data_IF_489053315010
#
_entry.id   IF_489053315010
#
_cell.length_a   1.000
_cell.length_b   1.000
_cell.length_c   1.000
_cell.angle_alpha   90.00
_cell.angle_beta   90.00
_cell.angle_gamma   90.00
#
_symmetry.space_group_name_H-M   'P 1'
#
loop_
_entity.id
_entity.type
_entity.pdbx_description
1 polymer ?
#
# COMPACT_ATOMS: atom_id res chain seq x y z
N UNK A 1 6.97 22.58 -38.46
CA UNK A 1 5.59 22.12 -37.60
C UNK A 1 6.30 21.68 -36.01
N UNK A 2 6.52 22.37 -35.32
CA UNK A 2 7.23 21.87 -33.93
C UNK A 2 5.81 20.73 -33.45
N UNK A 3 6.20 19.43 -33.47
CA UNK A 3 4.93 18.95 -32.78
C UNK A 3 5.64 19.02 -31.34
N UNK A 4 5.12 19.69 -30.42
CA UNK A 4 4.95 19.82 -29.44
C UNK A 4 4.34 19.18 -29.11
N UNK A 5 4.60 17.96 -28.05
CA UNK A 5 3.43 16.79 -27.40
C UNK A 5 3.75 17.30 -25.88
N UNK A 6 2.36 17.85 -25.74
CA UNK A 6 2.84 18.07 -24.19
C UNK A 6 1.56 17.12 -23.50
N UNK A 7 2.42 16.41 -22.63
CA UNK A 7 1.49 15.46 -21.69
C UNK A 7 1.10 15.99 -20.95
N UNK A 8 -0.34 16.26 -20.67
CA UNK A 8 -1.07 16.44 -19.44
C UNK A 8 -0.67 16.43 -18.41
N UNK A 9 -0.86 17.18 -17.08
CA UNK A 9 -0.06 16.60 -16.08
C UNK A 9 -0.34 15.13 -15.00
N UNK A 10 -1.52 14.83 -15.48
CA UNK A 10 -2.25 13.47 -15.18
C UNK A 10 -1.35 12.74 -15.59
N UNK A 11 -0.97 12.45 -17.04
CA UNK A 11 -0.06 11.79 -17.82
C UNK A 11 1.47 11.72 -17.12
N UNK A 12 1.45 12.99 -16.61
CA UNK A 12 3.31 12.74 -16.35
C UNK A 12 3.38 12.29 -14.88
N UNK A 13 2.54 12.56 -13.91
CA UNK A 13 2.05 11.98 -12.45
C UNK A 13 1.95 10.10 -12.91
N UNK A 14 1.09 9.81 -14.01
CA UNK A 14 1.22 8.57 -14.15
C UNK A 14 2.38 7.54 -14.58
N UNK A 15 2.85 8.50 -15.71
CA UNK A 15 4.17 7.91 -15.85
C UNK A 15 5.41 7.56 -15.10
N UNK A 16 5.68 8.79 -13.99
CA UNK A 16 6.51 8.65 -13.12
C UNK A 16 6.01 7.66 -12.36
N UNK A 17 4.53 7.50 -11.51
CA UNK A 17 4.64 6.53 -10.73
C UNK A 17 4.52 5.09 -11.36
N UNK A 18 4.04 4.42 -12.68
CA UNK A 18 4.32 3.61 -13.04
C UNK A 18 6.41 3.35 -13.56
N UNK A 19 7.08 4.36 -13.56
CA UNK A 19 8.35 4.24 -13.76
C UNK A 19 8.85 3.93 -12.03
N UNK A 20 8.67 4.48 -11.38
CA UNK A 20 8.83 4.75 -9.98
C UNK A 20 8.30 2.27 -9.75
N UNK A 21 7.51 1.82 -9.80
CA UNK A 21 6.66 0.65 -9.60
C UNK A 21 8.15 -0.40 -10.33
N UNK A 22 8.28 0.15 -11.60
CA UNK A 22 9.46 -0.82 -12.01
C UNK A 22 11.17 -0.72 -11.89
N UNK A 23 11.19 0.66 -11.06
CA UNK A 23 12.58 0.63 -10.58
C UNK A 23 12.27 0.08 -9.09
N UNK A 24 11.34 0.18 -8.48
CA UNK A 24 11.59 -0.56 -6.84
C UNK A 24 11.37 -2.26 -6.87
N UNK A 25 10.84 -2.74 -8.24
CA UNK A 25 10.57 -4.15 -8.73
C UNK A 25 11.48 -4.58 -9.18
N UNK A 26 12.92 -3.99 -9.90
CA UNK A 26 13.56 -4.18 -9.97
C UNK A 26 15.30 -4.13 -9.23
N UNK A 27 15.01 -2.94 -8.53
CA UNK A 27 15.91 -3.00 -7.11
C UNK A 27 16.02 -3.95 -5.86
N UNK A 28 14.77 -4.07 -5.38
CA UNK A 28 14.38 -4.72 -4.59
C UNK A 28 13.82 -6.41 -4.45
N UNK A 29 14.29 -7.25 -3.42
CA UNK A 29 13.81 -8.61 -3.87
C UNK A 29 12.56 -8.88 -3.44
N UNK A 30 11.75 -8.12 -2.36
CA UNK A 30 10.57 -8.67 -1.59
C UNK A 30 9.54 -7.30 -1.71
N UNK A 31 9.68 -6.54 -2.36
CA UNK A 31 8.41 -5.43 -2.34
C UNK A 31 6.89 -5.76 -1.98
N UNK A 32 5.94 -4.95 -0.81
CA UNK A 32 4.82 -5.19 -1.04
C UNK A 32 4.18 -3.81 -1.12
N UNK A 33 3.08 -4.10 -2.17
CA UNK A 33 2.01 -2.73 -2.10
C UNK A 33 0.91 -2.49 -1.16
N UNK A 34 0.97 -1.90 -0.62
CA UNK A 34 -0.16 -1.70 0.97
C UNK A 34 -1.37 -1.17 0.15
N UNK A 35 -2.42 -1.56 0.89
CA UNK A 35 -3.88 -2.02 0.38
C UNK A 35 -4.82 -1.31 1.25
N UNK A 36 -5.43 0.05 1.78
CA UNK A 36 -6.27 -0.02 2.64
C UNK A 36 -7.88 0.33 1.75
N UNK A 37 -7.86 -0.32 0.67
CA UNK A 37 -9.25 0.20 0.50
C UNK A 37 -9.52 0.89 0.16
N UNK A 38 -8.96 2.52 0.36
CA UNK A 38 -9.28 4.24 0.42
C UNK A 38 -8.68 4.05 -1.07
N UNK A 39 -9.13 5.35 -1.89
CA UNK A 39 -9.43 6.15 -3.38
C UNK A 39 -7.62 5.45 -3.63
N UNK A 40 -6.75 6.35 -2.68
CA UNK A 40 -5.41 6.18 -2.83
C UNK A 40 -4.52 5.23 -3.30
N UNK A 41 -5.04 4.05 -2.28
CA UNK A 41 -4.77 2.77 -2.57
C UNK A 41 -5.53 1.94 -3.80
N UNK A 42 -6.41 2.11 -4.33
CA UNK A 42 -7.07 1.45 -5.62
C UNK A 42 -6.17 2.36 -6.63
N UNK A 43 -6.09 3.41 -6.33
CA UNK A 43 -5.15 3.86 -7.65
C UNK A 43 -3.75 3.71 -7.48
N UNK A 44 -3.28 3.44 -6.69
CA UNK A 44 -1.68 2.35 -6.48
C UNK A 44 -2.04 1.06 -7.38
N UNK A 45 -2.90 0.79 -6.51
CA UNK A 45 -3.34 -1.02 -7.82
C UNK A 45 -2.92 -1.03 -8.71
N UNK A 46 -4.34 0.22 -9.45
CA UNK A 46 -4.40 0.40 -10.84
C UNK A 46 -3.24 0.79 -12.05
N UNK A 47 -2.26 1.68 -11.02
CA UNK A 47 -1.02 1.85 -11.41
C UNK A 47 0.29 1.16 -11.72
N UNK A 48 -0.06 -0.12 -10.48
CA UNK A 48 0.92 -1.44 -10.62
C UNK A 48 0.76 -2.17 -11.62
N UNK A 49 -0.99 -2.51 -11.62
CA UNK A 49 -1.02 -2.96 -12.88
C UNK A 49 -0.88 -2.67 -14.17
N UNK A 50 -0.63 -1.66 -14.56
CA UNK A 50 -0.17 -1.22 -15.48
C UNK A 50 1.16 -0.79 -15.66
N UNK A 51 2.11 -1.06 -14.72
CA UNK A 51 3.52 -0.64 -14.97
C UNK A 51 3.73 -2.02 -15.28
N UNK A 52 2.94 -3.09 -15.51
CA UNK A 52 3.88 -4.38 -15.01
C UNK A 52 2.81 -5.63 -16.75
N UNK A 53 2.04 -4.91 -17.05
CA UNK A 53 0.97 -5.36 -18.30
C UNK A 53 2.17 -5.04 -19.56
N UNK A 54 2.00 -6.82 -19.90
CA UNK A 54 0.75 -7.53 -19.89
C UNK A 54 1.07 -9.25 -18.84
N UNK A 55 2.22 -8.73 -17.78
CA UNK A 55 2.78 -9.40 -17.12
C UNK A 55 1.92 -8.97 -15.65
N UNK A 56 1.76 -10.15 -14.57
CA UNK A 56 0.87 -9.84 -13.24
C UNK A 56 1.67 -9.30 -12.76
N UNK A 57 1.59 -8.58 -11.92
CA UNK A 57 2.31 -7.84 -10.56
C UNK A 57 3.10 -8.55 -10.13
N UNK A 58 4.97 -8.36 -10.26
CA UNK A 58 5.25 -9.49 -9.50
C UNK A 58 5.57 -8.93 -8.03
N UNK A 59 4.74 -8.59 -7.01
CA UNK A 59 4.79 -8.35 -5.52
C UNK A 59 3.34 -8.80 -5.10
N UNK A 60 3.18 -9.19 -3.75
CA UNK A 60 2.11 -9.00 -3.30
C UNK A 60 1.54 -7.83 -2.64
N UNK A 61 0.01 -7.50 -2.68
CA UNK A 61 -0.57 -6.70 -1.85
C UNK A 61 -0.79 -7.35 -0.67
N UNK A 62 -0.82 -6.19 0.36
CA UNK A 62 -1.09 -6.62 1.35
C UNK A 62 -2.09 -5.39 2.22
N UNK A 63 -3.29 -6.05 2.88
CA UNK A 63 -4.11 -5.56 3.99
C UNK A 63 -4.03 -5.25 4.94
N UNK A 64 -4.09 -3.88 6.37
CA UNK A 64 -3.99 -3.93 7.48
C UNK A 64 -4.99 -4.02 7.76
N UNK A 65 -6.22 -5.08 8.04
CA UNK A 65 -7.14 -5.22 8.25
C UNK A 65 -7.26 -4.79 10.11
N UNK A 66 -8.20 -3.85 10.20
CA UNK A 66 -8.65 -3.23 11.36
C UNK A 66 -10.10 -4.65 12.32
N UNK A 67 -10.54 -5.08 10.89
CA UNK A 67 -11.87 -5.34 11.52
C UNK A 67 -13.04 -4.79 11.88
N UNK A 68 -13.14 -3.47 11.54
CA UNK A 68 -13.91 -2.73 11.18
C UNK A 68 -14.06 -1.71 9.76
N UNK A 69 -13.78 -2.77 8.98
CA UNK A 69 -13.93 -2.24 7.05
C UNK A 69 -15.25 -2.42 6.75
N UNK A 70 -15.95 -1.49 5.94
CA UNK A 70 -17.06 -2.10 5.30
C UNK A 70 -17.05 -3.42 4.19
N UNK A 71 -17.93 -3.82 4.23
CA UNK A 71 -17.78 -5.65 3.70
C UNK A 71 -17.76 -4.97 2.00
N UNK A 72 -18.31 -3.93 1.46
CA UNK A 72 -18.23 -3.64 0.31
C UNK A 72 -16.53 -3.49 -0.20
N UNK A 73 -15.62 -2.73 0.76
CA UNK A 73 -14.14 -2.67 0.61
C UNK A 73 -13.24 -3.81 0.71
N UNK A 74 -13.75 -5.27 1.55
CA UNK A 74 -13.27 -6.44 1.59
C UNK A 74 -13.37 -7.20 0.26
N UNK A 75 -14.80 -6.91 -0.55
CA UNK A 75 -15.39 -7.53 -1.11
C UNK A 75 -14.53 -6.94 -3.12
N UNK A 76 -14.71 -5.90 -2.98
CA UNK A 76 -13.75 -4.84 -3.50
C UNK A 76 -12.73 -5.42 -3.84
N UNK A 77 -11.58 -5.87 -2.28
CA UNK A 77 -10.49 -5.54 -2.51
C UNK A 77 -10.33 -7.61 -3.16
N UNK A 78 -10.91 -8.40 -2.66
CA UNK A 78 -11.10 -10.07 -3.02
C UNK A 78 -10.81 -9.97 -4.06
N UNK A 79 -12.16 -9.52 -5.26
CA UNK A 79 -12.45 -9.83 -6.27
C UNK A 79 -11.15 -8.81 -6.97
N UNK A 80 -10.45 -7.90 -7.05
CA UNK A 80 -9.62 -7.07 -7.83
C UNK A 80 -8.10 -7.89 -7.41
N UNK A 81 -7.51 -8.46 -6.49
CA UNK A 81 -6.80 -9.16 -6.16
C UNK A 81 -6.73 -10.61 -6.85
N UNK A 82 -8.08 -11.32 -7.47
CA UNK A 82 -8.55 -12.43 -7.87
C UNK A 82 -8.28 -11.91 -9.33
N UNK A 83 -8.99 -10.86 -9.71
CA UNK A 83 -8.75 -10.62 -11.15
C UNK A 83 -7.16 -10.26 -11.89
N UNK A 84 -6.46 -10.14 -11.12
CA UNK A 84 -4.71 -9.48 -11.43
C UNK A 84 -4.27 -10.64 -10.78
N UNK A 85 -4.87 -11.90 -10.56
CA UNK A 85 -3.72 -12.94 -10.04
C UNK A 85 -2.83 -12.58 -9.25
N UNK A 86 -2.61 -11.58 -7.91
CA UNK A 86 -1.90 -11.22 -7.07
C UNK A 86 -2.28 -11.81 -5.95
N UNK A 87 -1.08 -12.13 -4.95
CA UNK A 87 -1.49 -12.61 -3.84
C UNK A 87 -1.65 -11.73 -2.82
N UNK A 88 -2.52 -11.97 -1.88
CA UNK A 88 -3.33 -10.54 -0.87
C UNK A 88 -2.73 -11.57 0.49
N UNK A 89 -2.08 -10.65 1.25
CA UNK A 89 -1.48 -10.78 2.58
C UNK A 89 -2.66 -9.85 3.40
N UNK A 90 -3.09 -10.52 4.66
CA UNK A 90 -4.17 -9.95 5.59
C UNK A 90 -3.04 -10.17 6.78
N UNK A 91 -2.95 -8.66 7.37
CA UNK A 91 -2.33 -8.64 8.86
C UNK A 91 -3.63 -8.34 9.54
N UNK A 92 -3.93 -9.13 10.31
CA UNK A 92 -5.07 -8.66 10.92
C UNK A 92 -5.21 -8.06 12.52
N UNK A 93 -5.44 -6.87 12.61
CA UNK A 93 -5.43 -6.64 14.47
C UNK A 93 -6.33 -7.21 15.04
N UNK A 94 -7.44 -7.60 14.72
CA UNK A 94 -8.56 -8.36 15.62
C UNK A 94 -7.87 -9.33 16.15
N UNK A 95 -7.09 -10.49 14.68
CA UNK A 95 -6.32 -11.62 15.24
C UNK A 95 -5.22 -11.25 16.35
N UNK A 96 -3.74 -10.02 15.87
CA UNK A 96 -3.42 -9.72 17.08
C UNK A 96 -3.94 -9.44 18.78
N UNK A 97 -5.16 -8.62 18.85
CA UNK A 97 -5.79 -9.04 19.67
C UNK A 97 -5.99 -10.06 20.46
N UNK A 98 -6.55 -10.98 19.93
CA UNK A 98 -7.33 -12.26 20.45
C UNK A 98 -5.66 -12.95 20.86
N UNK A 99 -4.82 -12.84 20.16
CA UNK A 99 -3.56 -13.79 20.08
C UNK A 99 -2.93 -13.29 21.52
N UNK A 100 -3.26 -12.25 22.03
CA UNK A 100 -2.36 -11.30 22.78
C UNK A 100 -0.95 -10.75 22.93
N UNK A 101 -0.97 -10.73 21.55
CA UNK A 101 -0.19 -10.12 21.06
C UNK A 101 -0.10 -8.66 20.98
N UNK A 102 -1.58 -7.46 20.78
CA UNK A 102 -1.92 -6.41 21.47
C UNK A 102 -3.18 -6.26 22.28
N UNK A 103 -2.79 -5.23 22.81
CA UNK A 103 -4.58 -4.73 23.80
C UNK A 103 -5.32 -3.54 22.87
N UNK A 104 -6.21 -4.01 23.24
CA UNK A 104 -7.53 -3.34 22.13
C UNK A 104 -7.85 -2.18 23.15
N UNK A 105 -7.33 -0.63 22.92
CA UNK A 105 -7.85 0.05 23.24
C UNK A 105 -9.46 0.65 24.35
N UNK A 106 -9.10 1.49 25.35
CA UNK A 106 -10.83 1.15 25.89
C UNK A 106 -10.99 2.69 26.38
N UNK A 107 -12.40 3.23 26.22
CA UNK A 107 -12.80 4.52 26.32
C UNK A 107 -13.24 4.93 25.38
N UNK A 108 -13.72 6.61 25.38
CA UNK A 108 -14.33 7.81 24.74
C UNK A 108 -13.18 7.86 23.01
N UNK A 109 -11.72 7.65 23.44
CA UNK A 109 -10.96 7.87 22.16
C UNK A 109 -10.38 6.75 21.71
N UNK A 110 -10.68 5.59 22.21
CA UNK A 110 -10.45 4.19 21.65
C UNK A 110 -10.28 3.77 20.39
N UNK A 111 -9.07 3.51 19.45
CA UNK A 111 -9.24 3.25 18.08
C UNK A 111 -8.23 2.47 17.73
N UNK A 112 -8.55 1.63 16.65
CA UNK A 112 -7.97 0.82 16.58
C UNK A 112 -6.99 0.82 15.76
N UNK A 113 -7.20 2.36 14.69
CA UNK A 113 -6.56 2.85 13.98
C UNK A 113 -4.92 2.96 14.36
N UNK A 114 -4.94 3.53 15.72
CA UNK A 114 -3.00 3.22 16.33
C UNK A 114 -2.53 2.12 16.66
N UNK A 115 -3.13 0.94 15.75
CA UNK A 115 -2.95 -0.72 16.32
C UNK A 115 -2.77 -0.70 15.05
N UNK A 116 -2.99 -0.28 13.87
CA UNK A 116 -2.31 -0.71 12.48
C UNK A 116 -0.75 -0.47 12.32
N UNK A 117 0.05 0.60 13.10
CA UNK A 117 1.46 0.77 12.66
C UNK A 117 2.24 -0.64 13.07
N UNK A 118 2.03 -1.30 14.69
CA UNK A 118 2.56 -2.40 15.02
C UNK A 118 2.39 -3.62 14.04
N UNK A 119 0.76 -4.05 13.62
CA UNK A 119 0.71 -4.96 13.13
C UNK A 119 1.23 -5.38 11.77
N UNK A 120 1.48 -3.78 11.11
CA UNK A 120 1.86 -3.06 9.49
C UNK A 120 3.54 -3.97 10.14
N UNK A 121 4.49 -3.43 10.99
CA UNK A 121 5.71 -3.21 11.42
C UNK A 121 6.43 -5.47 11.64
N UNK A 122 5.68 -5.79 12.12
CA UNK A 122 5.02 -7.07 12.78
C UNK A 122 5.07 -7.79 11.70
N UNK A 123 4.30 -7.59 10.76
CA UNK A 123 3.56 -8.33 9.23
C UNK A 123 4.96 -7.88 8.40
N UNK A 124 5.86 -6.81 8.30
CA UNK A 124 6.83 -6.88 7.36
C UNK A 124 8.28 -7.41 7.61
N UNK A 125 8.46 -7.36 8.95
CA UNK A 125 9.85 -8.50 9.50
C UNK A 125 8.95 -9.88 9.01
N UNK A 126 7.36 -10.44 9.70
CA UNK A 126 7.53 -11.53 9.34
C UNK A 126 7.82 -12.38 8.20
N UNK A 127 7.49 -11.45 6.62
CA UNK A 127 7.51 -11.77 5.58
C UNK A 127 8.82 -11.10 4.85
N UNK A 128 9.97 -10.20 5.51
CA UNK A 128 10.72 -10.18 5.03
C UNK A 128 11.06 -9.22 3.84
N UNK A 129 10.03 -8.21 4.10
CA UNK A 129 9.45 -6.86 2.72
C UNK A 129 10.96 -6.33 3.00
N UNK A 130 11.33 -5.79 2.01
CA UNK A 130 12.61 -4.79 1.67
C UNK A 130 12.18 -3.40 1.15
N UNK A 131 10.85 -3.25 0.49
CA UNK A 131 10.27 -2.46 0.27
C UNK A 131 8.80 -1.67 0.47
N UNK A 132 8.12 -1.35 0.39
CA UNK A 132 6.35 -0.74 0.75
C UNK A 132 6.52 0.02 0.10
N UNK A 133 5.30 -0.03 -0.70
CA UNK A 133 5.04 1.06 -1.84
C UNK A 133 3.07 1.08 -1.09
N UNK A 134 3.33 2.49 -0.59
CA UNK A 134 2.04 3.24 -0.29
C UNK A 134 1.91 4.69 -1.21
N UNK A 135 0.69 4.87 -0.90
CA UNK A 135 -0.02 5.99 -1.84
C UNK A 135 -0.60 7.56 -0.42
N UNK A 136 0.64 8.50 -1.08
CA UNK A 136 0.18 9.47 -0.37
C UNK A 136 0.72 10.81 -1.19
N UNK A 137 0.03 12.09 -1.09
CA UNK A 137 0.52 12.86 -1.40
C UNK A 137 1.19 14.13 -0.20
N UNK A 138 2.21 14.77 -1.15
CA UNK A 138 2.94 15.59 -0.17
C UNK A 138 2.19 16.51 -0.01
N UNK A 139 0.87 16.88 0.51
CA UNK A 139 0.42 18.67 0.79
C UNK A 139 -0.88 17.77 1.23
N UNK A 140 -1.07 16.14 1.80
CA UNK A 140 -2.18 15.61 3.03
C UNK A 140 -1.74 16.34 4.03
N UNK A 141 -0.57 15.91 4.81
CA UNK A 141 0.36 16.08 5.88
C UNK A 141 1.51 17.29 6.08
N UNK A 142 1.44 18.16 7.20
CA UNK A 142 2.39 18.42 7.96
C UNK A 142 3.85 17.27 7.97
N UNK A 143 3.59 16.25 8.59
CA UNK A 143 4.30 14.87 8.97
C UNK A 143 5.02 14.65 7.59
N UNK A 144 4.28 14.13 6.60
CA UNK A 144 4.14 13.48 5.14
C UNK A 144 4.82 14.60 4.03
N UNK A 145 4.35 16.37 4.07
CA UNK A 145 5.00 16.63 3.44
C UNK A 145 6.91 16.75 3.59
N UNK A 146 7.36 16.05 4.35
CA UNK A 146 8.73 16.12 4.64
C UNK A 146 9.20 14.70 3.88
N UNK A 147 7.79 13.61 3.54
CA UNK A 147 8.18 12.94 2.82
C UNK A 147 8.24 13.03 1.28
N UNK A 148 9.63 12.16 0.75
CA UNK A 148 10.16 12.31 -0.60
C UNK A 148 9.49 11.31 -1.39
N UNK A 149 9.99 11.03 -2.78
CA UNK A 149 9.46 9.74 -3.35
C UNK A 149 9.62 8.47 -2.44
N UNK A 150 11.14 8.30 -2.22
CA UNK A 150 11.51 7.67 -1.03
C UNK A 150 12.43 7.55 0.15
N UNK A 151 11.56 7.00 1.05
CA UNK A 151 12.04 7.17 2.70
C UNK A 151 12.40 5.83 2.75
N UNK A 152 14.16 5.58 3.48
CA UNK A 152 14.62 5.23 3.79
C UNK A 152 14.39 5.07 5.01
N UNK A 153 14.51 4.22 6.10
CA UNK A 153 14.01 3.87 7.40
C UNK A 153 14.85 2.44 7.71
N UNK A 154 15.83 2.71 8.84
CA UNK A 154 16.39 2.18 9.62
C UNK A 154 16.37 1.10 10.21
N UNK A 155 16.67 -0.12 10.50
CA UNK A 155 16.08 -0.65 11.69
C UNK A 155 16.22 -0.63 12.86
N UNK A 156 15.18 -0.62 13.87
CA UNK A 156 14.28 0.07 14.92
C UNK A 156 14.84 -1.16 16.05
#
# INVERSE_FOLDING_TARGET
MTNTYELSHLRVLEAEAIHIFREVAAEFERPVLLFSGGKDSIVMLRLAEKAFWPAKIPFPVMHVDTGHNFDEVLEFRDRRVAELGVKLLVASVAEAIADGRLREETGPRASRNRLQTPVLLEAIEEHRFDAAFGGARRDEEKARAKERVYSFRDEF
#
